data_IF_563895798727
#
_entry.id   IF_563895798727
#
_cell.length_a   1.000
_cell.length_b   1.000
_cell.length_c   1.000
_cell.angle_alpha   90.00
_cell.angle_beta   90.00
_cell.angle_gamma   90.00
#
_symmetry.space_group_name_H-M   'P 1'
#
loop_
_entity.id
_entity.type
_entity.pdbx_description
1 polymer ?
#
# COMPACT_ATOMS: atom_id res chain seq x y z
N UNK A 1 -8.69 -6.88 -4.78
CA UNK A 1 -7.68 -6.30 -4.46
C UNK A 1 -6.90 -7.76 -4.22
N UNK A 2 -5.71 -7.99 -4.30
CA UNK A 2 -5.59 -9.46 -4.06
C UNK A 2 -4.58 -9.28 -2.72
N UNK A 3 -4.35 -10.52 -1.75
CA UNK A 3 -4.03 -9.96 -0.63
C UNK A 3 -2.68 -9.52 -0.53
N UNK A 4 -1.99 -8.40 0.00
CA UNK A 4 -0.65 -8.88 0.04
C UNK A 4 -0.28 -9.59 0.93
N UNK A 5 0.81 -10.64 1.16
CA UNK A 5 1.76 -11.56 1.59
C UNK A 5 2.86 -10.47 2.53
N UNK A 6 3.00 -11.15 3.69
CA UNK A 6 4.31 -10.22 4.67
C UNK A 6 4.63 -11.03 5.08
N UNK A 7 6.39 -11.11 5.31
CA UNK A 7 6.59 -11.88 6.14
C UNK A 7 8.56 -11.32 6.56
N UNK A 8 8.59 -11.67 8.01
CA UNK A 8 9.48 -11.38 8.32
C UNK A 8 11.11 -11.09 8.09
N UNK A 9 11.61 -10.18 8.31
CA UNK A 9 13.32 -10.13 7.70
C UNK A 9 13.40 -10.53 6.46
N UNK A 10 12.68 -10.57 5.26
CA UNK A 10 12.57 -10.61 3.76
C UNK A 10 13.65 -9.16 3.08
N UNK A 11 14.77 -9.16 2.52
CA UNK A 11 15.75 -8.72 1.78
C UNK A 11 16.56 -8.99 1.06
N UNK A 12 16.19 -8.04 -0.32
CA UNK A 12 17.03 -8.61 -1.44
C UNK A 12 18.23 -7.14 -2.27
N UNK A 13 19.12 -7.74 -2.26
CA UNK A 13 19.60 -6.81 -3.12
C UNK A 13 19.25 -6.86 -4.71
N UNK A 14 19.64 -5.98 -5.55
CA UNK A 14 18.95 -5.78 -6.90
C UNK A 14 20.10 -6.18 -7.70
N UNK A 15 19.66 -7.23 -8.95
CA UNK A 15 20.38 -7.00 -10.74
C UNK A 15 20.48 -6.42 -11.21
N UNK A 16 21.37 -5.85 -11.39
CA UNK A 16 21.25 -4.94 -12.98
C UNK A 16 20.92 -3.60 -12.73
N UNK A 17 20.55 -2.84 -13.69
CA UNK A 17 19.95 -1.43 -13.70
C UNK A 17 18.75 -1.00 -13.95
N UNK A 18 17.93 -1.84 -13.30
CA UNK A 18 16.33 -1.70 -13.62
C UNK A 18 15.40 -0.37 -13.77
N UNK A 19 16.63 0.66 -13.36
CA UNK A 19 15.86 1.94 -13.75
C UNK A 19 14.14 2.38 -13.03
N UNK A 20 13.52 2.30 -13.91
CA UNK A 20 11.93 2.49 -13.18
C UNK A 20 11.02 1.27 -13.37
N UNK A 21 11.75 0.22 -14.05
CA UNK A 21 10.69 -1.03 -14.40
C UNK A 21 11.16 -1.97 -13.36
N UNK A 22 10.48 -3.28 -14.06
CA UNK A 22 10.27 -4.44 -13.43
C UNK A 22 11.59 -4.71 -12.60
N UNK A 23 11.99 -5.19 -11.32
CA UNK A 23 13.07 -5.58 -10.73
C UNK A 23 13.61 -6.89 -10.62
N UNK A 24 14.52 -6.93 -11.29
CA UNK A 24 15.39 -8.46 -10.60
C UNK A 24 15.89 -8.33 -9.87
N UNK A 25 15.69 -9.32 -8.53
CA UNK A 25 16.05 -9.97 -7.68
C UNK A 25 17.67 -10.17 -7.80
N UNK A 26 18.32 -9.53 -6.75
CA UNK A 26 19.86 -10.21 -6.67
C UNK A 26 19.89 -11.35 -5.81
N UNK A 27 20.98 -11.47 -4.73
CA UNK A 27 20.60 -12.45 -3.55
C UNK A 27 20.39 -11.75 -2.18
N UNK A 28 19.62 -12.14 -0.83
CA UNK A 28 19.64 -11.81 0.28
C UNK A 28 20.53 -11.05 0.94
N UNK A 29 19.81 -9.87 1.58
CA UNK A 29 20.91 -8.90 2.31
C UNK A 29 21.29 -10.22 3.52
N UNK A 30 22.61 -9.99 3.74
CA UNK A 30 23.44 -10.36 4.82
C UNK A 30 22.54 -10.02 5.82
N UNK A 31 21.90 -11.26 6.92
CA UNK A 31 20.91 -11.37 7.88
C UNK A 31 19.80 -11.48 7.63
N UNK A 32 19.10 -11.36 6.67
CA UNK A 32 17.75 -11.43 6.05
C UNK A 32 17.54 -12.59 5.17
N UNK A 33 16.27 -12.92 5.26
CA UNK A 33 15.99 -14.17 4.33
C UNK A 33 15.28 -13.95 3.03
N UNK A 34 15.64 -14.63 1.93
CA UNK A 34 14.82 -14.55 0.85
C UNK A 34 13.66 -14.55 0.57
N UNK A 35 13.02 -14.02 -0.79
CA UNK A 35 11.86 -14.09 -1.15
C UNK A 35 11.35 -15.25 -1.44
N UNK A 36 12.48 -16.09 -1.98
CA UNK A 36 12.38 -17.40 -2.10
C UNK A 36 11.52 -18.66 -0.92
N UNK A 37 12.65 -17.85 -0.24
CA UNK A 37 12.25 -19.13 1.06
C UNK A 37 11.31 -18.24 2.27
N UNK A 38 11.17 -16.93 2.12
CA UNK A 38 9.73 -16.65 2.77
C UNK A 38 8.63 -16.86 2.14
N UNK A 39 8.48 -16.73 1.13
CA UNK A 39 6.79 -17.15 0.02
C UNK A 39 6.84 -18.59 -0.83
N UNK A 40 7.97 -19.28 -1.00
CA UNK A 40 7.69 -20.32 -1.75
C UNK A 40 7.03 -20.78 -2.94
N UNK A 41 6.71 -19.85 -3.33
CA UNK A 41 5.89 -19.40 -4.60
C UNK A 41 5.11 -17.89 -4.68
N UNK A 42 4.58 -18.06 -6.18
CA UNK A 42 4.25 -16.46 -6.83
C UNK A 42 3.75 -15.55 -5.55
N UNK A 43 3.66 -14.80 -5.15
CA UNK A 43 3.04 -13.49 -4.16
C UNK A 43 2.76 -11.96 -4.81
N UNK A 44 1.55 -11.40 -4.02
CA UNK A 44 1.38 -9.97 -4.07
C UNK A 44 2.26 -9.44 -2.81
N UNK A 45 3.18 -8.61 -2.96
CA UNK A 45 3.82 -8.17 -1.57
C UNK A 45 3.77 -6.37 -1.63
N UNK A 46 4.07 -5.53 -1.18
CA UNK A 46 4.24 -4.38 -0.51
C UNK A 46 5.69 -4.38 -0.50
N UNK A 47 6.68 -3.22 -1.00
CA UNK A 47 8.08 -3.00 -0.82
C UNK A 47 8.39 -1.66 -0.60
N UNK A 48 9.22 -1.32 0.25
CA UNK A 48 10.41 -0.25 0.04
C UNK A 48 11.76 -0.42 -0.54
N UNK A 49 12.22 0.10 -1.53
CA UNK A 49 13.09 -0.13 -2.34
C UNK A 49 14.01 1.42 -1.95
N UNK A 50 15.25 1.37 -1.49
CA UNK A 50 16.27 2.47 -1.45
C UNK A 50 17.61 2.22 -2.16
N UNK A 51 17.76 3.45 -3.04
CA UNK A 51 18.93 3.30 -3.47
C UNK A 51 19.93 4.44 -3.33
N UNK A 52 20.98 4.42 -2.50
CA UNK A 52 21.78 6.10 -1.90
C UNK A 52 20.69 6.33 -1.05
N UNK A 53 20.31 7.71 -0.88
CA UNK A 53 19.58 8.15 -0.02
C UNK A 53 18.18 8.20 -0.71
N UNK A 54 18.16 8.33 -2.07
CA UNK A 54 16.83 7.63 -2.60
C UNK A 54 15.51 6.46 -2.12
N UNK A 55 14.37 6.66 -1.58
CA UNK A 55 13.35 5.68 -1.25
C UNK A 55 12.41 5.70 -2.25
N UNK A 56 11.55 4.96 -2.30
CA UNK A 56 9.78 4.96 -2.27
C UNK A 56 9.21 3.22 -1.78
N UNK A 57 8.29 3.78 -1.47
CA UNK A 57 7.21 2.27 -0.86
C UNK A 57 6.40 2.11 -2.43
N UNK A 58 6.37 0.95 -2.32
CA UNK A 58 4.94 0.62 -3.55
C UNK A 58 4.36 -0.86 -2.75
N UNK A 59 2.84 -0.65 -3.16
CA UNK A 59 2.06 -1.94 -3.17
C UNK A 59 1.52 -2.77 -4.52
N UNK A 60 1.16 -3.87 -3.85
CA UNK A 60 0.68 -4.68 -4.85
C UNK A 60 1.57 -5.12 -5.46
N UNK A 61 2.83 -4.84 -5.49
CA UNK A 61 3.49 -5.70 -6.05
C UNK A 61 3.78 -7.23 -6.50
N UNK A 62 4.14 -7.69 -7.86
CA UNK A 62 3.94 -8.99 -8.14
C UNK A 62 5.36 -9.41 -8.06
N UNK A 63 5.25 -10.30 -7.15
CA UNK A 63 6.74 -11.51 -7.05
C UNK A 63 6.55 -12.82 -8.09
N UNK A 64 7.38 -13.14 -8.63
CA UNK A 64 7.38 -14.44 -9.62
C UNK A 64 8.74 -14.73 -9.12
N UNK A 65 8.37 -15.79 -8.65
CA UNK A 65 9.21 -17.24 -7.76
C UNK A 65 10.45 -17.47 -8.54
N UNK A 66 9.70 -18.08 -10.12
CA UNK A 66 10.63 -18.67 -11.22
C UNK A 66 11.53 -17.94 -11.88
N UNK A 67 10.87 -16.65 -12.11
CA UNK A 67 11.71 -15.49 -12.68
C UNK A 67 12.86 -14.79 -11.67
N UNK A 68 12.41 -14.53 -10.47
CA UNK A 68 13.19 -13.87 -9.10
C UNK A 68 12.90 -12.20 -9.46
N UNK A 69 11.81 -12.06 -10.10
CA UNK A 69 11.55 -10.70 -10.20
C UNK A 69 10.36 -10.26 -9.03
N UNK A 70 10.04 -8.89 -9.35
CA UNK A 70 9.01 -8.16 -8.34
C UNK A 70 8.97 -6.68 -9.58
N UNK A 71 7.53 -6.68 -9.83
CA UNK A 71 7.01 -5.78 -10.53
C UNK A 71 6.94 -4.85 -9.74
N UNK A 72 6.80 -3.41 -10.24
CA UNK A 72 6.97 -1.94 -8.99
C UNK A 72 5.52 -1.30 -8.73
N UNK A 73 4.20 -2.59 -9.21
CA UNK A 73 3.07 -2.21 -8.20
C UNK A 73 2.78 -1.08 -9.01
N UNK A 74 1.50 -0.70 -7.67
CA UNK A 74 1.75 1.38 -7.50
C UNK A 74 2.49 1.97 -6.39
N UNK A 75 3.20 2.82 -7.07
CA UNK A 75 3.62 3.77 -5.91
C UNK A 75 2.70 4.54 -4.95
N UNK A 76 3.29 4.14 -3.85
CA UNK A 76 2.96 4.29 -2.37
C UNK A 76 3.38 6.26 -2.21
N UNK A 77 4.51 6.33 -2.11
CA UNK A 77 5.60 7.56 -1.88
C UNK A 77 6.93 7.32 -2.14
N UNK A 78 7.11 8.57 -2.39
CA UNK A 78 8.89 8.54 -2.51
C UNK A 78 9.41 9.76 -2.33
N UNK A 79 10.60 9.48 -1.95
CA UNK A 79 11.79 10.95 -1.45
C UNK A 79 11.74 11.97 -2.86
N UNK A 80 11.56 11.05 -4.14
CA UNK A 80 11.31 12.70 -5.22
C UNK A 80 9.96 12.32 -5.79
N UNK A 81 8.76 12.17 -5.13
CA UNK A 81 7.56 12.55 -5.40
C UNK A 81 7.10 11.38 -7.02
N UNK A 82 8.33 10.38 -7.34
CA UNK A 82 7.71 9.61 -8.55
C UNK A 82 8.96 8.24 -8.50
N UNK A 83 8.55 7.26 -9.26
CA UNK A 83 9.33 6.39 -9.25
C UNK A 83 10.92 6.53 -9.24
N UNK A 84 11.66 5.92 -8.60
CA UNK A 84 12.97 6.70 -8.51
C UNK A 84 13.73 5.34 -9.69
N UNK A 85 14.82 5.80 -10.07
CA UNK A 85 15.45 4.59 -10.68
C UNK A 85 16.89 3.99 -10.17
N UNK A 86 16.54 2.67 -10.17
CA UNK A 86 16.75 1.66 -9.49
C UNK A 86 18.50 1.41 -9.74
N UNK A 87 19.48 1.23 -9.60
CA UNK A 87 20.68 0.34 -9.97
C UNK A 87 21.01 -0.83 -9.17
N UNK A 88 22.08 -1.49 -9.52
CA UNK A 88 22.65 -2.60 -8.91
C UNK A 88 22.60 -2.45 -7.46
N UNK A 89 23.02 -1.19 -7.06
CA UNK A 89 23.04 -1.00 -5.36
C UNK A 89 22.16 -0.84 -4.74
N UNK A 90 20.91 -0.82 -5.25
CA UNK A 90 19.69 -0.77 -4.43
C UNK A 90 19.34 -2.12 -3.81
N UNK A 91 18.60 -2.11 -2.73
CA UNK A 91 18.18 -2.85 -1.81
C UNK A 91 16.76 -2.78 -1.95
N UNK A 92 15.76 -3.92 -1.87
CA UNK A 92 14.21 -4.00 -1.94
C UNK A 92 14.36 -4.81 -0.60
N UNK A 93 13.03 -4.08 0.43
CA UNK A 93 12.89 -4.90 1.48
C UNK A 93 11.33 -5.14 1.50
N UNK A 94 10.67 -6.36 1.98
CA UNK A 94 9.12 -6.56 2.03
C UNK A 94 8.54 -6.09 3.45
N UNK A 95 7.74 -4.78 3.02
CA UNK A 95 7.14 -4.07 4.49
C UNK A 95 5.83 -4.62 4.55
N UNK A 96 5.21 -4.31 5.47
CA UNK A 96 3.69 -3.22 5.39
C UNK A 96 3.88 -2.11 5.12
N UNK A 97 3.30 -1.56 4.16
CA UNK A 97 3.29 -0.32 4.55
C UNK A 97 1.64 0.68 4.88
N UNK A 98 2.55 1.80 5.17
CA UNK A 98 1.64 2.72 6.16
C UNK A 98 0.08 2.40 6.02
N UNK A 99 -0.63 3.08 4.89
CA UNK A 99 -1.52 2.83 3.92
C UNK A 99 -2.53 1.42 3.87
N UNK A 100 -2.22 0.01 3.98
CA UNK A 100 -2.22 -1.05 4.17
C UNK A 100 -2.50 -1.24 5.82
N UNK A 101 -1.82 -0.98 6.71
CA UNK A 101 -2.14 -0.96 8.33
C UNK A 101 -3.06 0.43 8.48
N UNK A 102 -2.98 1.63 8.10
CA UNK A 102 -4.29 2.21 8.68
C UNK A 102 -5.67 1.94 8.08
N UNK A 103 -5.88 0.68 6.70
CA UNK A 103 -6.44 0.21 6.22
C UNK A 103 -7.31 -0.64 6.76
N UNK A 104 -6.11 -1.66 7.40
CA UNK A 104 -6.19 -2.99 8.27
C UNK A 104 -7.07 -2.49 9.33
N UNK A 105 -6.75 -1.45 9.94
CA UNK A 105 -7.22 -0.80 11.09
C UNK A 105 -8.26 -0.27 11.22
N UNK A 106 -9.08 0.49 10.36
CA UNK A 106 -10.17 0.93 9.94
C UNK A 106 -11.09 -0.29 9.97
N UNK A 107 -10.96 -1.46 9.03
CA UNK A 107 -11.64 -2.83 8.95
C UNK A 107 -11.89 -3.44 10.23
N UNK A 108 -10.68 -3.24 11.45
CA UNK A 108 -10.77 -4.04 12.71
C UNK A 108 -11.53 -3.45 13.52
N UNK A 109 -11.38 -2.02 13.65
CA UNK A 109 -12.76 -1.25 14.02
C UNK A 109 -14.06 -0.91 14.06
N UNK A 110 -14.44 -1.90 12.85
CA UNK A 110 -15.71 -1.65 12.18
C UNK A 110 -16.31 -0.55 11.78
N UNK A 111 -14.67 0.36 11.30
CA UNK A 111 -15.20 1.77 10.97
C UNK A 111 -15.86 1.18 9.86
N UNK A 112 -15.30 0.61 9.00
CA UNK A 112 -15.72 0.35 7.19
C UNK A 112 -15.82 -1.05 7.38
N UNK A 113 -17.04 -1.46 6.40
CA UNK A 113 -17.45 -2.71 6.03
C UNK A 113 -17.46 -2.51 4.20
N UNK A 114 -16.24 -3.17 3.93
CA UNK A 114 -16.77 -3.54 2.53
C UNK A 114 -15.62 -2.07 1.44
N UNK A 115 -15.41 -2.45 0.53
CA UNK A 115 -15.36 -1.46 -0.05
C UNK A 115 -13.61 -1.52 -0.21
N UNK A 116 -12.87 -0.13 -0.30
CA UNK A 116 -11.40 0.27 -0.72
C UNK A 116 -10.90 1.34 -0.11
N UNK A 117 -10.56 1.58 0.33
CA UNK A 117 -10.18 2.96 1.13
C UNK A 117 -8.76 3.36 0.37
N UNK A 118 -8.45 4.67 -0.20
CA UNK A 118 -7.49 5.43 -0.74
C UNK A 118 -7.34 6.64 -0.55
N UNK A 119 -5.71 6.86 -0.25
CA UNK A 119 -5.52 8.20 0.11
C UNK A 119 -5.42 9.05 -0.89
N UNK A 120 -6.33 9.68 -1.27
CA UNK A 120 -5.85 10.96 -2.53
C UNK A 120 -5.23 12.40 -2.51
N UNK A 121 -5.24 12.38 -0.79
CA UNK A 121 -3.91 14.02 -0.34
C UNK A 121 -3.95 13.98 1.03
N UNK A 122 -2.97 14.50 1.68
CA UNK A 122 -2.93 14.72 3.17
C UNK A 122 -4.26 15.19 4.03
N UNK A 123 -5.22 15.63 3.25
CA UNK A 123 -6.74 16.07 3.21
C UNK A 123 -7.96 15.54 2.99
N UNK A 124 -7.61 14.41 2.17
CA UNK A 124 -9.10 13.63 1.59
C UNK A 124 -8.44 12.44 2.02
N UNK A 125 -9.99 11.24 2.11
CA UNK A 125 -10.02 10.11 1.60
C UNK A 125 -10.67 9.63 0.55
N UNK A 126 -10.61 8.89 -0.24
CA UNK A 126 -11.36 8.27 -1.27
C UNK A 126 -11.75 6.69 -0.95
N UNK A 127 -13.12 6.28 -0.66
CA UNK A 127 -13.97 5.51 -0.51
C UNK A 127 -14.46 4.53 -1.85
N UNK A 128 -14.41 3.49 -1.99
CA UNK A 128 -14.94 3.00 -2.78
C UNK A 128 -16.41 3.11 -2.42
N UNK A 129 -17.90 2.40 -3.12
CA UNK A 129 -18.77 1.48 -2.39
C UNK A 129 -18.33 1.02 -1.21
N UNK A 130 -19.15 1.49 -0.11
CA UNK A 130 -18.86 0.65 1.17
C UNK A 130 -19.80 1.22 2.51
N UNK A 131 -19.94 0.43 3.25
CA UNK A 131 -20.38 1.47 4.24
C UNK A 131 -19.45 1.97 5.55
N UNK A 132 -20.19 3.22 6.03
CA UNK A 132 -18.95 3.47 6.58
C UNK A 132 -19.56 4.00 7.78
N UNK A 133 -19.06 4.00 9.16
CA UNK A 133 -19.41 4.61 10.52
C UNK A 133 -18.27 5.83 10.77
N UNK A 134 -19.32 7.27 10.92
CA UNK A 134 -18.21 8.38 11.27
C UNK A 134 -19.55 9.04 12.09
N UNK A 135 -18.58 9.42 13.25
CA UNK A 135 -19.45 10.20 14.30
C UNK A 135 -20.31 9.35 14.87
N UNK A 136 -20.56 8.04 15.07
CA UNK A 136 -21.38 6.57 15.09
C UNK A 136 -22.48 6.71 14.78
N UNK A 137 -22.52 7.17 13.38
CA UNK A 137 -24.00 7.18 12.60
C UNK A 137 -23.19 6.12 11.25
N UNK A 138 -24.01 5.29 11.07
CA UNK A 138 -23.91 4.77 9.38
C UNK A 138 -24.35 5.16 8.40
N UNK A 139 -23.29 5.39 7.63
CA UNK A 139 -23.41 5.64 6.46
C UNK A 139 -23.08 5.04 5.05
N UNK A 140 -23.58 4.62 3.72
CA UNK A 140 -23.67 4.28 2.95
C UNK A 140 -23.06 4.58 1.41
N UNK A 141 -22.03 4.59 1.10
CA UNK A 141 -21.50 5.03 -0.14
C UNK A 141 -21.58 3.93 -1.34
N UNK A 142 -22.35 4.55 -2.38
CA UNK A 142 -22.78 3.60 -3.63
C UNK A 142 -21.83 3.82 -4.64
N UNK A 143 -21.13 4.49 -4.52
CA UNK A 143 -20.11 4.74 -5.82
C UNK A 143 -18.47 5.24 -5.12
N UNK A 144 -17.43 5.46 -5.60
CA UNK A 144 -16.39 6.09 -5.41
C UNK A 144 -16.53 7.71 -4.58
N UNK A 145 -16.28 7.55 -3.79
CA UNK A 145 -16.69 8.92 -2.93
C UNK A 145 -15.29 9.40 -2.34
N UNK A 146 -14.92 10.80 -2.81
CA UNK A 146 -14.12 11.67 -1.96
C UNK A 146 -14.53 11.96 -0.60
N UNK A 147 -13.85 11.82 0.72
CA UNK A 147 -14.34 12.06 1.66
C UNK A 147 -13.11 13.62 2.28
N UNK A 148 -13.54 14.68 2.51
CA UNK A 148 -12.40 16.11 2.95
C UNK A 148 -13.24 16.14 4.80
N UNK A 149 -12.53 17.12 5.63
CA UNK A 149 -13.14 17.50 6.45
C UNK A 149 -14.21 18.48 6.25
N UNK A 150 -14.87 18.91 5.12
CA UNK A 150 -15.32 19.78 5.31
C UNK A 150 -16.97 18.64 4.48
N UNK A 151 -16.52 17.47 4.27
CA UNK A 151 -17.58 16.70 3.14
C UNK A 151 -18.85 16.42 4.17
N UNK A 152 -20.00 16.80 3.76
CA UNK A 152 -21.05 16.13 4.27
C UNK A 152 -22.05 14.87 3.45
N UNK A 153 -22.81 14.20 4.03
CA UNK A 153 -23.77 13.24 3.62
C UNK A 153 -24.69 12.38 4.05
N UNK A 154 -25.22 11.99 3.40
CA UNK A 154 -26.71 11.62 4.29
C UNK A 154 -26.44 9.92 5.34
N UNK A 155 -26.61 9.98 6.17
CA UNK A 155 -26.96 8.50 6.87
C UNK A 155 -27.84 7.70 6.51
N UNK A 156 -28.53 6.85 7.02
CA UNK A 156 -28.84 6.05 6.20
C UNK A 156 -30.53 6.21 6.87
N UNK A 157 -30.89 7.07 7.80
CA UNK A 157 -31.74 7.84 7.96
C UNK A 157 -31.96 8.82 7.28
N UNK A 158 -31.47 9.56 6.70
CA UNK A 158 -31.37 10.75 5.54
C UNK A 158 -30.93 12.05 6.65
N UNK A 159 -30.70 11.94 7.73
CA UNK A 159 -30.14 13.44 8.16
C UNK A 159 -28.47 13.45 7.70
N UNK A 160 -28.34 14.77 7.73
CA UNK A 160 -26.54 15.00 7.41
C UNK A 160 -26.04 14.89 8.21
N UNK A 161 -25.15 14.04 8.22
CA UNK A 161 -23.95 13.83 8.66
C UNK A 161 -23.01 14.76 8.00
N UNK A 162 -21.50 15.31 8.92
CA UNK A 162 -20.51 16.25 8.49
C UNK A 162 -19.39 15.30 8.85
N UNK A 163 -18.44 15.23 7.79
CA UNK A 163 -17.15 14.48 8.42
C UNK A 163 -16.57 15.21 8.82
N UNK A 164 -16.62 16.18 10.22
CA UNK A 164 -15.96 16.90 10.96
C UNK A 164 -14.63 16.08 11.41
N UNK A 165 -13.53 16.24 11.23
CA UNK A 165 -12.16 15.62 11.41
C UNK A 165 -11.67 16.73 12.54
N UNK A 166 -11.98 16.68 14.23
CA UNK A 166 -11.01 17.09 15.02
C UNK A 166 -9.93 16.11 14.77
N UNK A 167 -8.46 16.87 14.48
CA UNK A 167 -7.29 16.36 14.91
C UNK A 167 -7.22 15.64 16.35
#
# INVERSE_FOLDING_TARGET
MTTAKVANRVQMTVSGTPGTGTITLGSATSGYQSLGDAFGADATIDILSVDGTAWEVARGCAYTHSGTTVSRGTLEASSTGSAISLSSAAIVSVIVSAERENTALLYSRGYIVGGVIGYSSTTAITVSACELEINGKRLATTSTTTLTSASTMKDLAGSTVTIGASK
#
